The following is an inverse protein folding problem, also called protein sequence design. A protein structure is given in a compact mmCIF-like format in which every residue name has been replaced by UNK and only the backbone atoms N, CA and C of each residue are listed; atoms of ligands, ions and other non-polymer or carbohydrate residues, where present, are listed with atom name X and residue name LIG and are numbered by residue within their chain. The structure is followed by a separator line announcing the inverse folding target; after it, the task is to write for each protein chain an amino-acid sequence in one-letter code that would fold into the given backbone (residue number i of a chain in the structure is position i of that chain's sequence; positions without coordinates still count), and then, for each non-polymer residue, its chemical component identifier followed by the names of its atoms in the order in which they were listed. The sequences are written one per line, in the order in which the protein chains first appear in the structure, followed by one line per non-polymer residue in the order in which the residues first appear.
data_IF_651386176998
#
_entry.id   IF_651386176998
#
_cell.length_a   1.000
_cell.length_b   1.000
_cell.length_c   1.000
_cell.angle_alpha   90.00
_cell.angle_beta   90.00
_cell.angle_gamma   90.00
#
_symmetry.space_group_name_H-M   'P 1'
#
loop_
_entity.id
_entity.type
_entity.pdbx_description
1 polymer ?
#
# COMPACT_ATOMS: atom_id res chain seq x y z
N UNK A 1 -3.24 -17.75 -1.43
CA UNK A 1 -3.42 -17.09 -2.78
C UNK A 1 -2.16 -16.53 -3.74
N UNK A 2 -1.09 -17.19 -3.87
CA UNK A 2 0.12 -17.44 -4.12
C UNK A 2 -0.47 -17.60 -5.69
N UNK A 3 -1.46 -18.17 -6.20
CA UNK A 3 -1.48 -18.23 -7.56
C UNK A 3 -2.86 -17.07 -8.37
N UNK A 4 -3.43 -15.96 -7.79
CA UNK A 4 -3.94 -15.27 -8.15
C UNK A 4 -3.16 -14.36 -8.80
N UNK A 5 -2.99 -14.37 -10.10
CA UNK A 5 -2.57 -13.83 -11.18
C UNK A 5 -3.38 -13.05 -11.83
N UNK A 6 -3.16 -11.05 -11.66
CA UNK A 6 -4.06 -10.63 -12.12
C UNK A 6 -3.26 -10.13 -13.26
N UNK A 7 -4.15 -10.20 -14.44
CA UNK A 7 -3.40 -9.67 -15.73
C UNK A 7 -3.98 -8.39 -15.58
N UNK A 8 -3.06 -7.88 -16.66
CA UNK A 8 -4.00 -6.27 -16.68
C UNK A 8 -5.33 -6.29 -17.27
N UNK A 9 -6.03 -5.55 -17.05
CA UNK A 9 -7.43 -5.64 -17.45
C UNK A 9 -8.17 -6.97 -16.98
N UNK A 10 -8.09 -7.75 -16.05
CA UNK A 10 -8.57 -9.21 -15.69
C UNK A 10 -10.21 -8.56 -15.17
N UNK A 11 -10.83 -9.06 -14.28
CA UNK A 11 -11.60 -8.72 -13.56
C UNK A 11 -11.41 -9.75 -11.91
N UNK A 12 -12.00 -9.11 -10.91
CA UNK A 12 -11.94 -10.25 -9.80
C UNK A 12 -12.44 -11.48 -9.96
N UNK A 13 -13.24 -11.44 -10.90
CA UNK A 13 -13.98 -12.79 -11.17
C UNK A 13 -13.52 -13.63 -11.69
N UNK A 14 -12.30 -13.06 -12.90
CA UNK A 14 -11.48 -13.74 -13.52
C UNK A 14 -10.70 -14.64 -13.14
N UNK A 15 -9.67 -13.37 -12.03
CA UNK A 15 -8.21 -13.86 -11.19
C UNK A 15 -9.08 -15.14 -10.20
N UNK A 16 -10.64 -14.52 -9.40
CA UNK A 16 -10.88 -15.66 -8.69
C UNK A 16 -10.90 -17.16 -9.61
N UNK A 17 -11.84 -17.10 -10.90
CA UNK A 17 -11.35 -18.19 -11.39
C UNK A 17 -10.19 -19.05 -11.33
N UNK A 18 -9.25 -18.05 -12.04
CA UNK A 18 -8.02 -18.37 -12.80
C UNK A 18 -7.35 -19.25 -11.34
N UNK A 19 -7.26 -18.36 -10.50
CA UNK A 19 -7.23 -19.24 -9.09
C UNK A 19 -7.26 -20.40 -8.64
N UNK A 20 -8.52 -21.09 -8.85
CA UNK A 20 -8.82 -22.04 -9.04
C UNK A 20 -8.98 -23.33 -9.91
N UNK A 21 -9.27 -23.05 -11.27
CA UNK A 21 -8.92 -23.86 -12.46
C UNK A 21 -7.82 -24.95 -11.88
N UNK A 22 -6.55 -24.11 -12.05
CA UNK A 22 -5.27 -25.24 -12.20
C UNK A 22 -5.12 -26.28 -11.30
N UNK A 23 -6.03 -26.22 -9.76
CA UNK A 23 -6.12 -27.19 -8.99
C UNK A 23 -7.41 -28.25 -8.79
N UNK A 24 -8.57 -27.69 -9.82
CA UNK A 24 -9.45 -28.64 -9.31
C UNK A 24 -9.38 -30.17 -9.49
N UNK A 25 -8.76 -30.53 -10.02
CA UNK A 25 -8.68 -32.18 -10.46
C UNK A 25 -7.59 -32.92 -9.69
N UNK A 26 -6.58 -32.42 -8.80
CA UNK A 26 -5.39 -33.66 -8.62
C UNK A 26 -5.23 -33.67 -7.03
N UNK A 27 -5.65 -32.77 -6.33
CA UNK A 27 -5.44 -33.26 -4.89
C UNK A 27 -7.13 -33.08 -4.35
N UNK A 28 -7.79 -33.99 -3.42
CA UNK A 28 -9.17 -34.22 -2.88
C UNK A 28 -8.80 -33.12 -2.08
N UNK A 29 -7.52 -32.55 -0.97
CA UNK A 29 -7.91 -31.76 -0.32
C UNK A 29 -8.07 -30.42 -0.80
N UNK A 30 -7.15 -30.21 -2.12
CA UNK A 30 -7.20 -28.99 -3.00
C UNK A 30 -8.98 -28.82 -3.61
N UNK A 31 -9.33 -29.86 -3.98
CA UNK A 31 -10.51 -30.02 -4.20
C UNK A 31 -11.80 -29.45 -2.91
N UNK A 32 -11.71 -29.94 -2.02
CA UNK A 32 -12.56 -29.46 -1.17
C UNK A 32 -12.30 -27.78 -0.30
N UNK A 33 -11.02 -27.43 -0.35
CA UNK A 33 -10.63 -26.05 0.08
C UNK A 33 -11.66 -24.99 -1.25
N UNK A 34 -11.19 -25.56 -2.68
CA UNK A 34 -11.49 -24.78 -3.48
C UNK A 34 -13.28 -24.61 -4.24
N UNK A 35 -14.45 -25.72 -3.18
CA UNK A 35 -15.72 -25.55 -3.02
C UNK A 35 -16.05 -25.14 -1.98
N UNK A 36 -15.46 -24.83 -1.26
CA UNK A 36 -15.78 -23.75 0.13
C UNK A 36 -15.31 -22.58 0.12
N UNK A 37 -14.51 -22.30 -1.08
CA UNK A 37 -14.34 -20.87 -1.15
C UNK A 37 -15.48 -19.82 -2.09
N UNK A 38 -16.29 -18.99 -2.06
CA UNK A 38 -17.21 -18.44 -3.10
C UNK A 38 -16.20 -16.37 -3.11
N UNK A 39 -16.86 -16.17 -3.98
CA UNK A 39 -16.57 -14.74 -4.21
C UNK A 39 -17.58 -14.03 -3.58
N UNK A 40 -17.86 -13.42 -2.47
CA UNK A 40 -18.80 -12.50 -2.34
C UNK A 40 -18.57 -11.13 -2.72
N UNK A 41 -19.34 -10.02 -3.92
CA UNK A 41 -19.34 -9.21 -3.88
C UNK A 41 -19.16 -9.09 -5.71
N UNK A 42 -18.87 -8.18 -6.26
CA UNK A 42 -19.12 -7.93 -8.03
C UNK A 42 -17.89 -8.64 -8.64
N UNK A 43 -18.40 -9.80 -9.66
CA UNK A 43 -16.95 -10.62 -10.17
C UNK A 43 -16.63 -9.10 -11.18
N UNK A 44 -17.30 -8.48 -11.88
CA UNK A 44 -17.12 -7.58 -13.10
C UNK A 44 -16.29 -6.32 -12.68
N UNK A 45 -15.77 -5.99 -11.50
CA UNK A 45 -15.04 -4.98 -10.61
C UNK A 45 -13.50 -5.60 -11.57
N UNK A 46 -13.23 -4.64 -12.13
CA UNK A 46 -11.60 -4.60 -12.38
C UNK A 46 -10.62 -4.06 -11.68
N UNK A 47 -9.63 -4.63 -11.33
CA UNK A 47 -8.12 -3.95 -9.78
C UNK A 47 -7.29 -3.15 -11.20
N UNK A 48 -7.35 -1.87 -10.85
CA UNK A 48 -6.70 -0.90 -11.45
C UNK A 48 -5.20 -1.67 -11.15
N UNK A 49 -4.37 -2.13 -13.08
CA UNK A 49 -2.78 -1.77 -12.50
C UNK A 49 -2.01 -1.03 -12.26
N UNK A 50 -0.56 -0.99 -11.78
CA UNK A 50 -0.10 0.20 -11.64
C UNK A 50 0.60 0.75 -13.27
N UNK A 51 -0.11 1.41 -13.99
CA UNK A 51 0.41 1.81 -15.05
C UNK A 51 1.35 3.09 -14.91
N UNK A 52 2.00 3.25 -14.27
CA UNK A 52 2.74 4.68 -13.39
C UNK A 52 3.52 4.87 -12.60
N UNK A 53 5.02 4.53 -13.18
CA UNK A 53 6.02 4.44 -12.21
C UNK A 53 6.40 5.86 -11.27
N UNK A 54 6.35 5.97 -10.17
CA UNK A 54 6.75 6.71 -9.53
C UNK A 54 8.02 6.61 -8.88
N UNK A 55 8.74 7.85 -9.02
CA UNK A 55 10.69 8.28 -8.98
C UNK A 55 10.57 9.21 -7.93
N UNK A 56 11.35 9.02 -7.13
CA UNK A 56 11.51 10.09 -6.21
C UNK A 56 13.18 11.11 -6.08
N UNK A 57 13.43 11.88 -6.30
CA UNK A 57 14.69 12.57 -6.79
C UNK A 57 15.40 12.50 -5.15
N UNK A 58 14.72 13.13 -4.18
CA UNK A 58 15.75 13.23 -3.03
C UNK A 58 14.99 12.87 -2.02
N UNK A 59 14.61 11.31 -1.85
CA UNK A 59 14.27 10.95 -1.03
C UNK A 59 14.78 10.85 0.28
N UNK A 60 14.74 11.26 1.55
CA UNK A 60 15.53 11.24 2.53
C UNK A 60 15.29 10.04 3.25
N UNK A 61 16.50 9.49 4.05
CA UNK A 61 16.66 8.04 5.06
C UNK A 61 16.18 8.21 6.35
N UNK A 62 16.19 9.74 6.63
CA UNK A 62 16.01 10.50 8.18
C UNK A 62 15.14 11.26 8.19
N UNK A 63 13.98 11.06 8.57
CA UNK A 63 13.36 12.62 9.40
C UNK A 63 13.23 12.83 10.23
N UNK A 64 13.47 14.51 10.88
CA UNK A 64 13.68 14.93 12.03
C UNK A 64 12.96 16.15 12.54
N UNK A 65 12.28 16.30 13.66
CA UNK A 65 11.25 17.07 14.02
C UNK A 65 11.63 18.42 13.83
N UNK A 66 10.56 19.15 13.16
CA UNK A 66 10.24 20.81 12.59
C UNK A 66 11.57 21.19 11.76
N UNK A 67 11.80 20.00 10.80
CA UNK A 67 12.86 20.27 9.70
C UNK A 67 11.81 20.35 8.47
N UNK A 68 12.50 21.12 7.55
CA UNK A 68 11.92 21.53 6.40
C UNK A 68 12.31 19.91 5.40
N UNK A 69 11.19 19.90 4.87
CA UNK A 69 11.22 18.44 4.24
C UNK A 69 10.83 19.07 2.62
N UNK A 70 11.52 18.77 1.87
CA UNK A 70 10.88 19.06 0.23
C UNK A 70 11.21 17.44 -0.43
N UNK A 71 10.18 17.23 -1.07
CA UNK A 71 9.92 16.19 -2.08
C UNK A 71 9.70 16.42 -3.32
N UNK A 72 10.78 16.08 -4.37
CA UNK A 72 10.65 15.92 -5.91
C UNK A 72 10.91 14.70 -6.28
N UNK A 73 10.27 15.05 -7.49
CA UNK A 73 10.44 13.35 -8.68
C UNK A 73 9.27 13.38 -9.52
N UNK A 74 9.01 12.35 -10.68
CA UNK A 74 8.72 12.17 -11.25
C UNK A 74 7.74 11.13 -11.44
N UNK A 75 6.68 11.15 -12.13
CA UNK A 75 5.76 9.82 -12.61
C UNK A 75 5.99 9.52 -13.90
N UNK A 76 6.78 8.16 -14.10
CA UNK A 76 6.85 8.33 -15.74
C UNK A 76 5.25 7.61 -16.52
N UNK A 77 4.96 7.96 -17.60
CA UNK A 77 3.54 7.39 -18.13
C UNK A 77 2.40 8.45 -17.35
N UNK A 78 2.52 9.24 -16.48
CA UNK A 78 1.75 10.35 -16.34
C UNK A 78 1.95 11.62 -16.31
N UNK A 79 1.81 12.44 -17.75
CA UNK A 79 1.99 13.58 -17.86
C UNK A 79 1.32 15.04 -16.83
N UNK A 80 -0.10 14.71 -17.14
CA UNK A 80 -0.89 16.00 -15.92
C UNK A 80 -1.73 14.77 -15.25
N UNK A 81 -1.49 14.75 -13.72
CA UNK A 81 -2.88 14.21 -13.31
C UNK A 81 -2.51 14.60 -11.55
N UNK A 82 -2.67 14.20 -10.38
CA UNK A 82 -2.37 14.26 -9.17
C UNK A 82 -1.39 12.93 -8.59
N UNK A 83 -0.89 13.21 -7.48
CA UNK A 83 -0.20 12.51 -6.46
C UNK A 83 -0.60 12.42 -4.91
N UNK A 84 -0.65 11.89 -4.80
CA UNK A 84 -0.97 11.57 -2.93
C UNK A 84 -0.05 11.39 -2.24
N UNK A 85 0.49 11.98 -1.22
CA UNK A 85 1.50 11.45 -1.00
C UNK A 85 1.15 11.46 0.98
N UNK A 86 1.73 10.20 1.37
CA UNK A 86 1.41 10.05 2.76
C UNK A 86 3.01 9.80 3.55
N UNK A 87 3.16 10.36 4.50
CA UNK A 87 4.32 10.02 5.32
C UNK A 87 3.78 9.84 6.81
N UNK A 88 3.55 8.48 7.19
CA UNK A 88 3.43 8.16 8.24
C UNK A 88 4.48 7.79 9.35
N UNK A 89 4.33 7.56 10.75
CA UNK A 89 5.24 7.50 11.45
C UNK A 89 5.98 5.80 11.94
N UNK A 90 6.70 5.72 12.52
CA UNK A 90 6.99 4.42 12.97
C UNK A 90 5.64 3.20 13.09
N UNK A 91 5.76 2.07 12.71
CA UNK A 91 4.47 1.28 13.23
C UNK A 91 5.19 0.60 14.65
N UNK A 92 4.31 0.44 15.61
CA UNK A 92 4.39 -0.30 16.98
C UNK A 92 3.39 -1.25 17.44
N UNK A 93 4.24 -2.43 17.74
CA UNK A 93 3.46 -3.39 18.17
C UNK A 93 2.84 -3.77 19.99
N UNK A 94 1.41 -3.86 19.99
CA UNK A 94 0.67 -3.98 20.93
C UNK A 94 0.55 -5.44 21.56
N UNK A 95 1.03 -6.08 22.48
CA UNK A 95 0.84 -7.32 22.84
C UNK A 95 -1.01 -7.26 23.31
N UNK A 96 -1.60 -8.32 22.64
CA UNK A 96 -3.14 -8.20 23.36
C UNK A 96 -3.57 -9.89 23.80
N UNK A 97 -4.46 -9.75 24.97
CA UNK A 97 -4.89 -11.11 25.61
C UNK A 97 -5.91 -11.77 24.58
N UNK A 98 -6.08 -12.67 24.03
CA UNK A 98 -7.63 -13.12 23.37
C UNK A 98 -8.26 -14.46 23.79
N UNK A 99 -7.65 -14.99 25.06
CA UNK A 99 -8.05 -16.20 25.59
C UNK A 99 -8.85 -15.78 26.99
N UNK A 100 -9.86 -16.30 27.59
CA UNK A 100 -10.50 -16.51 29.19
C UNK A 100 -9.12 -16.89 30.04
N UNK A 101 -8.27 -17.79 29.49
CA UNK A 101 -7.01 -17.65 30.81
C UNK A 101 -5.63 -16.73 30.30
N UNK A 102 -5.60 -15.77 31.05
CA UNK A 102 -5.51 -14.45 31.39
C UNK A 102 -3.71 -14.80 31.17
N UNK A 103 -2.53 -15.81 30.86
CA UNK A 103 -1.09 -16.45 31.50
C UNK A 103 -1.08 -16.38 29.98
N UNK A 104 -1.81 -16.73 29.17
CA UNK A 104 -0.76 -17.45 27.71
C UNK A 104 -1.22 -17.80 26.32
N UNK A 105 -2.67 -16.76 26.53
CA UNK A 105 -2.98 -16.72 24.88
C UNK A 105 -3.14 -15.17 24.38
N UNK A 106 -1.70 -14.70 24.22
CA UNK A 106 -1.46 -13.40 23.99
C UNK A 106 -1.28 -13.36 22.68
N UNK A 107 -1.40 -12.20 21.98
CA UNK A 107 -0.88 -12.02 20.38
C UNK A 107 -0.17 -10.74 20.44
N UNK A 108 0.58 -10.40 19.17
CA UNK A 108 1.01 -9.29 18.85
C UNK A 108 0.46 -8.56 17.72
N UNK A 109 -0.03 -7.87 17.81
CA UNK A 109 -0.91 -6.50 17.24
C UNK A 109 0.46 -5.23 16.44
N UNK A 110 0.32 -5.47 14.65
CA UNK A 110 1.02 -4.71 14.56
C UNK A 110 -0.05 -3.69 13.99
N UNK A 111 0.14 -2.58 14.29
CA UNK A 111 -0.56 -0.82 14.16
C UNK A 111 0.27 -0.10 13.01
N UNK A 112 -0.42 0.65 12.31
CA UNK A 112 0.02 1.17 11.55
C UNK A 112 0.53 2.31 12.30
N UNK A 113 1.80 3.57 11.97
CA UNK A 113 2.03 4.73 12.51
C UNK A 113 0.85 5.66 12.07
N UNK A 114 0.71 6.58 12.55
CA UNK A 114 -0.16 7.60 12.50
C UNK A 114 0.45 8.37 11.00
N UNK A 115 -0.41 9.45 10.34
CA UNK A 115 0.20 10.40 9.20
C UNK A 115 0.65 11.37 9.88
N UNK A 116 1.80 11.65 9.53
CA UNK A 116 2.50 12.84 9.84
C UNK A 116 1.99 14.16 8.87
N UNK A 117 1.99 13.41 7.52
CA UNK A 117 1.60 14.32 6.43
C UNK A 117 0.68 13.34 5.92
N UNK A 118 -0.14 14.01 5.21
CA UNK A 118 -0.92 13.75 3.69
C UNK A 118 -1.36 14.61 3.09
N UNK A 119 -1.27 14.70 1.82
CA UNK A 119 -1.71 15.67 1.37
C UNK A 119 -1.53 15.29 -0.60
N UNK A 120 -2.64 15.65 -1.14
CA UNK A 120 -2.53 15.66 -2.85
C UNK A 120 -1.84 16.83 -3.21
N UNK A 121 -1.10 16.20 -4.72
CA UNK A 121 0.06 17.54 -5.40
C UNK A 121 -0.47 16.99 -6.47
N UNK A 122 -0.42 17.97 -7.24
CA UNK A 122 -0.47 18.16 -8.85
C UNK A 122 1.06 17.89 -9.45
N UNK A 123 0.43 16.56 -10.65
CA UNK A 123 1.78 16.03 -11.61
C UNK A 123 1.72 17.13 -12.82
N UNK A 124 2.60 17.75 -12.63
CA UNK A 124 2.36 18.25 -14.35
C UNK A 124 3.81 18.52 -14.54
N UNK A 125 3.78 18.00 -16.40
CA UNK A 125 5.01 17.48 -16.72
C UNK A 125 5.49 16.21 -16.94
N UNK A 126 5.30 15.21 -16.25
CA UNK A 126 5.63 14.21 -15.49
C UNK A 126 5.98 14.38 -14.30
N UNK A 127 6.17 15.73 -13.65
CA UNK A 127 7.04 15.87 -12.60
C UNK A 127 5.66 16.79 -11.60
N UNK A 128 6.37 16.25 -10.16
CA UNK A 128 5.69 16.54 -8.64
C UNK A 128 7.07 17.25 -7.94
N UNK A 129 6.40 18.10 -7.41
CA UNK A 129 7.69 18.81 -6.20
C UNK A 129 6.82 19.70 -5.20
N UNK A 130 6.86 18.92 -3.42
CA UNK A 130 6.20 19.47 -2.77
C UNK A 130 7.18 20.03 -1.21
N UNK A 131 6.65 20.47 -0.56
CA UNK A 131 7.28 21.15 0.82
C UNK A 131 6.13 20.85 1.78
N UNK A 132 6.77 20.91 3.37
CA UNK A 132 5.96 20.73 4.35
C UNK A 132 7.39 20.66 5.34
N UNK A 133 6.81 21.21 6.67
CA UNK A 133 7.40 21.27 8.21
C UNK A 133 7.04 20.11 8.86
N UNK A 134 8.06 19.15 9.17
CA UNK A 134 7.38 17.98 9.89
C UNK A 134 7.42 18.31 11.20
N UNK A 135 6.19 17.91 11.82
CA UNK A 135 5.78 18.30 13.11
C UNK A 135 6.94 17.82 14.37
N UNK A 136 6.54 18.81 15.30
CA UNK A 136 7.10 18.82 17.06
C UNK A 136 7.24 17.59 17.53
N UNK A 137 6.25 16.60 17.13
CA UNK A 137 5.82 15.48 17.76
C UNK A 137 5.91 14.71 16.79
N UNK A 138 6.62 13.55 16.61
CA UNK A 138 6.94 12.54 16.05
C UNK A 138 6.74 11.07 17.27
N UNK A 139 6.06 10.09 16.47
CA UNK A 139 6.80 8.75 17.91
C UNK A 139 7.26 7.89 17.01
N UNK A 140 8.70 8.05 17.55
CA UNK A 140 9.51 6.68 17.66
C UNK A 140 8.73 5.29 17.81
N UNK A 141 9.15 4.71 17.24
CA UNK A 141 8.52 3.04 17.25
C UNK A 141 9.35 2.49 17.33
N UNK A 142 9.52 0.93 17.76
CA UNK A 142 9.99 -0.30 16.92
C UNK A 142 10.81 -0.19 15.55
N UNK A 143 9.77 0.29 15.19
CA UNK A 143 10.09 0.17 13.11
C UNK A 143 10.23 1.48 12.85
N UNK A 144 10.48 1.03 11.57
CA UNK A 144 10.66 2.11 10.73
C UNK A 144 9.55 2.99 10.31
N UNK A 145 9.50 4.27 10.06
CA UNK A 145 8.78 5.36 8.96
C UNK A 145 8.49 4.58 8.05
N UNK A 146 7.18 5.56 7.32
CA UNK A 146 7.14 4.63 5.45
C UNK A 146 6.35 5.99 4.71
N UNK A 147 6.99 5.81 3.88
CA UNK A 147 6.23 6.59 2.33
C UNK A 147 5.78 5.89 1.64
N UNK A 148 4.30 6.62 1.83
CA UNK A 148 3.37 6.15 0.52
C UNK A 148 2.91 6.91 -0.49
N UNK A 149 3.18 6.35 -1.67
CA UNK A 149 2.45 7.61 -2.87
C UNK A 149 1.73 6.57 -3.79
N UNK A 150 0.80 7.53 -4.31
CA UNK A 150 -0.23 7.32 -5.10
C UNK A 150 -0.86 7.99 -6.38
N UNK A 151 -0.45 7.69 -7.39
CA UNK A 151 -0.20 8.67 -8.53
C UNK A 151 -1.67 8.26 -9.25
N UNK A 152 -2.67 9.07 -9.58
CA UNK A 152 -3.30 9.12 -10.88
C UNK A 152 -3.36 10.09 -11.88
N UNK A 153 -4.53 9.53 -12.75
CA UNK A 153 -4.90 10.55 -13.89
C UNK A 153 -6.13 10.84 -13.43
N UNK A 154 -6.49 12.72 -14.29
CA UNK A 154 -7.54 13.14 -14.06
C UNK A 154 -8.54 11.99 -14.18
N UNK A 155 -8.34 10.88 -15.22
CA UNK A 155 -9.55 10.36 -16.08
C UNK A 155 -9.25 9.00 -14.60
N UNK A 156 -8.75 8.71 -13.97
CA UNK A 156 -9.18 7.88 -13.11
C UNK A 156 -8.41 6.17 -13.30
N UNK A 157 -8.11 6.42 -14.65
CA UNK A 157 -7.91 5.30 -15.68
C UNK A 157 -6.79 4.34 -15.50
N UNK A 158 -5.33 4.97 -14.99
CA UNK A 158 -4.44 4.04 -14.70
C UNK A 158 -3.94 4.74 -13.29
N UNK A 159 -3.03 3.77 -12.53
CA UNK A 159 -2.67 4.32 -11.42
C UNK A 159 -1.33 3.95 -11.06
N UNK A 160 -0.44 4.78 -10.24
CA UNK A 160 1.05 4.13 -9.99
C UNK A 160 0.95 4.45 -8.47
N UNK A 161 1.65 3.51 -8.04
CA UNK A 161 2.21 2.96 -6.32
C UNK A 161 3.73 3.11 -6.10
N UNK A 162 4.00 3.53 -5.04
CA UNK A 162 5.24 3.69 -4.33
C UNK A 162 5.60 3.54 -3.15
N UNK A 163 5.90 2.89 -2.39
CA UNK A 163 6.68 2.30 -1.08
C UNK A 163 7.55 2.45 -0.47
N UNK A 164 8.21 3.50 0.50
CA UNK A 164 9.30 2.73 1.32
C UNK A 164 8.92 2.81 2.48
N UNK A 165 9.33 1.67 2.57
CA UNK A 165 9.21 0.84 4.32
C UNK A 165 10.24 1.27 5.49
N UNK A 166 10.99 1.72 4.77
CA UNK A 166 12.44 2.29 6.13
C UNK A 166 12.92 3.48 6.06
N UNK A 167 11.81 4.44 6.41
CA UNK A 167 12.43 5.89 7.10
C UNK A 167 12.58 5.80 8.45
N UNK A 168 13.97 6.19 8.67
CA UNK A 168 14.34 6.56 10.49
C UNK A 168 13.79 8.01 10.98
N UNK A 169 13.37 7.53 12.15
CA UNK A 169 12.78 9.22 12.60
C UNK A 169 13.30 9.40 13.66
#
# INVERSE_FOLDING_TARGET
LKYARFEKNSTIGDAFRNAKGPFAWELSSQRYNNEHYALIGEPVIRMPMDDYKIKFDNMVDTLKALDKLKLSGTVDGLDNGKINITLKNSRFSKRMYIGLDVQNDTIDVDYEGSPIYSGEIPVLNGRFEMEFITPRKMSFGDSAAEVRAWADSNDEKAIGRYLKPNLLI
#
